data_IF_727222912298
#
_entry.id   IF_727222912298
#
_cell.length_a   1.000
_cell.length_b   1.000
_cell.length_c   1.000
_cell.angle_alpha   90.00
_cell.angle_beta   90.00
_cell.angle_gamma   90.00
#
_symmetry.space_group_name_H-M   'P 1'
#
loop_
_entity.id
_entity.type
_entity.pdbx_description
1 polymer ?
#
# COMPACT_ATOMS: atom_id res chain seq x y z
N UNK A 1 18.10 -23.77 15.15
CA UNK A 1 16.91 -23.22 14.37
C UNK A 1 15.85 -22.56 14.81
N UNK A 2 15.12 -21.54 14.14
CA UNK A 2 14.08 -20.80 15.04
C UNK A 2 13.05 -21.60 14.48
N UNK A 3 12.14 -22.71 15.45
CA UNK A 3 11.44 -23.57 15.34
C UNK A 3 10.10 -22.39 14.45
N UNK A 4 10.10 -21.49 14.77
CA UNK A 4 9.00 -20.79 14.15
C UNK A 4 9.15 -20.14 12.57
N UNK A 5 10.01 -20.04 12.49
CA UNK A 5 10.95 -20.23 10.73
C UNK A 5 10.57 -21.09 9.94
N UNK A 6 10.99 -22.75 10.98
CA UNK A 6 10.83 -23.68 10.04
C UNK A 6 9.31 -24.53 10.23
N UNK A 7 8.22 -24.13 11.33
CA UNK A 7 6.69 -24.15 10.95
C UNK A 7 6.30 -23.24 9.56
N UNK A 8 6.98 -21.61 9.45
CA UNK A 8 6.08 -21.04 8.81
C UNK A 8 6.47 -21.67 7.07
N UNK A 9 7.73 -21.65 7.07
CA UNK A 9 8.61 -22.83 5.59
C UNK A 9 7.71 -23.77 5.57
N UNK A 10 7.55 -24.54 6.59
CA UNK A 10 6.66 -25.93 5.94
C UNK A 10 5.81 -25.73 6.05
N UNK A 11 4.64 -24.85 6.52
CA UNK A 11 3.24 -24.19 5.95
C UNK A 11 3.16 -23.95 4.37
N UNK A 12 3.69 -23.31 4.31
CA UNK A 12 3.94 -22.71 3.03
C UNK A 12 4.11 -23.98 1.70
N UNK A 13 4.46 -25.00 2.22
CA UNK A 13 4.69 -26.27 1.18
C UNK A 13 3.95 -27.20 1.16
N UNK A 14 3.12 -27.12 2.17
CA UNK A 14 1.88 -28.02 2.91
C UNK A 14 0.85 -27.46 2.33
N UNK A 15 -0.06 -28.51 2.43
CA UNK A 15 -1.68 -28.42 1.66
C UNK A 15 -2.42 -27.84 2.53
N UNK A 16 -2.25 -26.76 3.30
CA UNK A 16 -2.99 -26.28 4.45
C UNK A 16 -4.11 -25.94 4.03
N UNK A 17 -5.71 -25.96 4.36
CA UNK A 17 -6.84 -24.99 4.00
C UNK A 17 -6.51 -23.48 4.50
N UNK A 18 -7.47 -22.95 4.11
CA UNK A 18 -7.65 -21.81 4.04
C UNK A 18 -7.96 -21.42 5.53
N UNK A 19 -9.49 -21.80 6.03
CA UNK A 19 -9.45 -22.20 7.91
C UNK A 19 -8.20 -22.13 8.64
N UNK A 20 -7.04 -23.37 8.46
CA UNK A 20 -6.03 -23.45 9.05
C UNK A 20 -5.11 -22.48 8.65
N UNK A 21 -4.69 -21.68 7.60
CA UNK A 21 -3.78 -20.72 7.47
C UNK A 21 -4.50 -19.50 8.43
N UNK A 22 -5.29 -19.09 7.96
CA UNK A 22 -6.43 -18.18 8.74
C UNK A 22 -5.87 -18.27 10.30
N UNK A 23 -6.00 -19.40 10.84
CA UNK A 23 -5.87 -19.84 12.13
C UNK A 23 -4.51 -19.68 13.07
N UNK A 24 -3.37 -19.93 11.67
CA UNK A 24 -1.84 -20.00 12.14
C UNK A 24 -1.97 -18.51 12.04
N UNK A 25 -2.38 -17.77 11.04
CA UNK A 25 -2.04 -16.20 11.22
C UNK A 25 -2.68 -15.02 12.40
N UNK A 26 -3.80 -15.72 12.79
CA UNK A 26 -4.47 -15.21 13.79
C UNK A 26 -3.52 -15.41 15.33
N UNK A 27 -3.02 -16.30 14.99
CA UNK A 27 -2.36 -16.47 16.66
C UNK A 27 -1.02 -15.96 16.24
N UNK A 28 -0.42 -15.55 15.15
CA UNK A 28 1.00 -14.88 14.95
C UNK A 28 0.44 -13.58 15.21
N UNK A 29 -0.67 -12.82 14.77
CA UNK A 29 -1.22 -11.62 15.00
C UNK A 29 -0.98 -11.45 16.86
N UNK A 30 -1.88 -12.21 17.23
CA UNK A 30 -2.58 -12.08 18.55
C UNK A 30 -0.95 -12.21 19.40
N UNK A 31 0.42 -12.69 19.07
CA UNK A 31 1.90 -12.60 19.65
C UNK A 31 2.23 -11.40 19.03
N UNK A 32 2.10 -10.92 17.85
CA UNK A 32 2.75 -9.34 17.75
C UNK A 32 2.34 -8.45 18.42
N UNK A 33 0.22 -8.54 18.79
CA UNK A 33 -0.56 -7.44 19.59
C UNK A 33 0.47 -7.66 21.03
N UNK A 34 0.60 -8.63 21.49
CA UNK A 34 0.90 -8.47 22.80
C UNK A 34 2.54 -8.29 23.17
N UNK A 35 3.19 -8.63 22.00
CA UNK A 35 4.25 -7.95 21.78
C UNK A 35 4.12 -6.79 21.86
N UNK A 36 3.76 -5.81 21.41
CA UNK A 36 3.72 -4.52 20.93
C UNK A 36 3.06 -4.13 21.87
N UNK A 37 1.74 -4.59 22.65
CA UNK A 37 1.46 -4.26 23.86
C UNK A 37 2.44 -3.55 25.06
N UNK A 38 3.21 -5.15 25.05
CA UNK A 38 4.30 -4.47 26.00
C UNK A 38 5.48 -3.75 25.98
N UNK A 39 5.84 -3.08 24.53
CA UNK A 39 6.66 -2.09 24.05
C UNK A 39 6.22 -0.86 24.74
N UNK A 40 7.62 -0.57 25.32
CA UNK A 40 7.09 0.78 25.89
C UNK A 40 7.15 2.21 24.66
N UNK A 41 5.87 3.47 25.16
CA UNK A 41 5.85 4.32 24.46
C UNK A 41 7.15 5.11 23.95
N UNK A 42 8.09 4.88 24.69
CA UNK A 42 9.51 5.87 24.36
C UNK A 42 9.92 4.81 23.07
N UNK A 43 9.59 4.10 23.02
CA UNK A 43 10.25 3.46 21.64
C UNK A 43 10.15 3.59 20.11
N UNK A 44 8.85 4.17 20.30
CA UNK A 44 8.22 4.73 19.24
C UNK A 44 8.99 6.23 18.88
N UNK A 45 9.39 6.78 19.76
CA UNK A 45 10.70 8.31 19.48
C UNK A 45 12.06 7.27 18.80
N UNK A 46 12.34 6.17 19.23
CA UNK A 46 13.50 5.69 19.14
C UNK A 46 13.23 5.14 17.71
N UNK A 47 12.44 4.99 17.53
CA UNK A 47 11.53 4.63 15.96
C UNK A 47 12.31 5.55 14.90
N UNK A 48 11.16 6.45 15.48
CA UNK A 48 11.01 7.46 14.80
C UNK A 48 12.75 8.47 14.24
N UNK A 49 13.73 7.95 15.45
CA UNK A 49 15.16 9.04 15.55
C UNK A 49 15.57 7.59 14.56
N UNK A 50 15.50 6.55 14.58
CA UNK A 50 16.39 5.33 13.71
C UNK A 50 16.35 5.54 12.38
N UNK A 51 14.82 6.05 11.58
CA UNK A 51 14.66 6.23 10.74
C UNK A 51 15.24 7.13 9.69
N UNK A 52 16.12 7.82 10.65
CA UNK A 52 16.53 9.08 9.85
C UNK A 52 18.83 8.24 9.52
N UNK A 53 18.83 6.90 9.17
CA UNK A 53 19.75 6.12 9.35
C UNK A 53 19.36 5.39 8.40
N UNK A 54 18.52 5.07 7.48
CA UNK A 54 18.08 4.78 6.47
C UNK A 54 17.97 5.49 5.19
N UNK A 55 18.47 4.82 3.98
CA UNK A 55 17.66 5.69 2.79
C UNK A 55 16.07 5.45 2.62
N UNK A 56 16.02 6.50 2.21
CA UNK A 56 14.45 6.46 1.69
C UNK A 56 13.48 5.28 1.16
N UNK A 57 14.31 4.24 0.32
CA UNK A 57 13.30 2.71 0.34
C UNK A 57 14.91 2.40 0.39
N UNK A 58 14.79 1.20 1.20
CA UNK A 58 15.89 0.02 1.01
C UNK A 58 15.16 -0.98 0.06
N UNK A 59 16.27 -1.58 -0.54
CA UNK A 59 15.68 -2.83 -1.50
C UNK A 59 15.16 -2.24 -2.54
N UNK A 60 14.89 -1.46 -2.93
CA UNK A 60 14.01 -0.78 -4.18
C UNK A 60 13.80 -1.75 -5.40
N UNK A 61 15.14 -1.92 -5.69
CA UNK A 61 15.03 -3.12 -6.80
C UNK A 61 14.58 -4.48 -6.76
N UNK A 62 14.83 -4.78 -4.89
CA UNK A 62 14.38 -6.77 -4.69
C UNK A 62 12.40 -6.19 -4.44
N UNK A 63 12.29 -5.17 -4.67
CA UNK A 63 10.51 -4.79 -4.11
C UNK A 63 9.91 -4.71 -5.47
N UNK A 64 10.89 -4.23 -6.25
CA UNK A 64 10.27 -3.84 -7.48
C UNK A 64 9.86 -5.47 -8.19
N UNK A 65 11.21 -6.44 -8.02
CA UNK A 65 11.14 -7.48 -8.65
C UNK A 65 9.93 -8.63 -8.10
N UNK A 66 10.15 -8.37 -6.41
CA UNK A 66 8.84 -9.43 -6.07
C UNK A 66 7.54 -8.74 -6.39
N UNK A 67 7.25 -7.77 -6.61
CA UNK A 67 5.94 -7.13 -6.61
C UNK A 67 5.16 -6.78 -7.97
N UNK A 68 6.07 -6.71 -8.86
CA UNK A 68 5.80 -6.20 -9.85
C UNK A 68 6.17 -6.96 -11.01
N UNK A 69 6.87 -7.99 -10.78
CA UNK A 69 7.12 -9.40 -11.64
C UNK A 69 6.02 -10.07 -12.82
N UNK A 70 4.58 -9.80 -12.00
CA UNK A 70 3.54 -9.86 -12.37
C UNK A 70 3.18 -8.95 -13.56
N UNK A 71 2.44 -9.41 -14.57
CA UNK A 71 1.63 -7.91 -15.60
C UNK A 71 0.47 -7.70 -15.58
N UNK A 72 0.69 -6.89 -15.64
CA UNK A 72 -1.11 -6.11 -15.99
C UNK A 72 -2.44 -7.14 -15.76
N UNK A 73 -2.14 -8.38 -17.03
CA UNK A 73 -2.83 -9.25 -17.28
C UNK A 73 -3.55 -9.92 -15.58
N UNK A 74 -2.43 -10.07 -14.67
CA UNK A 74 -2.63 -10.75 -13.94
C UNK A 74 -3.53 -9.85 -12.70
N UNK A 75 -3.42 -8.76 -12.61
CA UNK A 75 -4.02 -7.66 -11.44
C UNK A 75 -5.10 -6.97 -11.86
N UNK A 76 -5.36 -7.28 -13.68
CA UNK A 76 -6.55 -7.26 -14.21
C UNK A 76 -7.75 -8.26 -13.96
N UNK A 77 -7.11 -9.56 -13.46
CA UNK A 77 -8.25 -10.86 -13.22
C UNK A 77 -8.38 -11.09 -11.64
N UNK A 78 -7.63 -10.38 -10.50
CA UNK A 78 -7.91 -9.98 -9.44
C UNK A 78 -8.33 -9.14 -8.86
N UNK A 79 -7.96 -7.81 -8.77
CA UNK A 79 -8.49 -6.52 -8.46
C UNK A 79 -9.68 -6.41 -9.22
N UNK A 80 -10.47 -5.12 -8.54
CA UNK A 80 -11.74 -4.77 -9.54
C UNK A 80 -11.18 -4.12 -10.64
N UNK A 81 -12.46 -3.26 -11.31
CA UNK A 81 -11.95 -2.82 -12.66
C UNK A 81 -11.16 -1.27 -12.55
N UNK A 82 -11.26 -1.01 -11.30
CA UNK A 82 -10.35 0.15 -11.11
C UNK A 82 -8.73 -0.62 -10.93
N UNK A 83 -8.98 -0.99 -10.88
CA UNK A 83 -7.28 -1.85 -10.27
C UNK A 83 -6.72 -1.25 -9.07
N UNK A 84 -7.42 -1.22 -8.04
CA UNK A 84 -6.73 -0.47 -7.53
C UNK A 84 -5.87 -1.38 -6.05
N UNK A 85 -5.26 -1.53 -6.14
CA UNK A 85 -4.44 -2.36 -5.15
C UNK A 85 -3.64 -1.42 -3.79
N UNK A 86 -4.65 -1.80 -3.53
CA UNK A 86 -4.93 -1.34 -1.73
C UNK A 86 -6.29 -1.17 -1.25
N UNK A 87 -6.21 -1.16 -0.09
CA UNK A 87 -7.51 -0.84 0.88
C UNK A 87 -9.05 -0.75 0.17
N UNK A 88 -9.78 -1.24 0.04
CA UNK A 88 -10.94 -0.62 -0.62
C UNK A 88 -11.82 -0.04 0.62
N UNK A 89 -13.16 0.49 0.21
CA UNK A 89 -14.18 1.03 1.18
C UNK A 89 -15.46 0.37 1.09
N UNK A 90 -16.00 -0.16 2.07
CA UNK A 90 -16.74 -1.23 2.05
C UNK A 90 -18.25 -0.34 3.00
N UNK A 91 -19.41 0.62 2.54
CA UNK A 91 -19.89 1.54 3.25
C UNK A 91 -21.20 0.32 3.77
N UNK A 92 -21.56 -0.75 3.20
CA UNK A 92 -22.61 -1.59 3.23
C UNK A 92 -22.00 -2.93 3.59
N UNK A 93 -22.56 -4.10 4.04
CA UNK A 93 -22.38 -5.55 3.72
C UNK A 93 -22.69 -6.15 2.79
N UNK A 94 -23.75 -5.27 1.62
CA UNK A 94 -23.97 -5.82 0.08
C UNK A 94 -23.04 -4.57 -1.03
N UNK A 95 -22.02 -3.94 -0.25
CA UNK A 95 -21.02 -3.63 -1.30
C UNK A 95 -20.25 -4.46 -2.09
N UNK A 96 -20.08 -4.52 -3.14
CA UNK A 96 -19.57 -4.87 -4.26
C UNK A 96 -17.81 -4.97 -4.37
N UNK A 97 -16.86 -5.43 -4.23
CA UNK A 97 -15.78 -5.02 -5.29
C UNK A 97 -15.49 -4.29 -5.98
N UNK A 98 -16.47 -4.31 -6.69
CA UNK A 98 -16.20 -2.73 -7.82
C UNK A 98 -16.87 -1.65 -7.58
N UNK A 99 -17.85 -1.52 -6.73
CA UNK A 99 -18.13 -0.19 -5.63
C UNK A 99 -17.40 -0.12 -4.53
N UNK A 100 -16.81 -0.85 -4.17
CA UNK A 100 -15.64 -0.26 -2.76
C UNK A 100 -14.20 0.40 -3.35
N UNK A 101 -14.19 -0.10 -4.54
CA UNK A 101 -12.95 0.55 -5.21
C UNK A 101 -13.42 2.15 -5.38
N UNK A 102 -14.78 2.25 -5.78
CA UNK A 102 -15.00 3.95 -6.20
C UNK A 102 -15.24 4.38 -5.09
N UNK A 103 -15.72 3.83 -4.05
CA UNK A 103 -16.11 4.35 -2.74
C UNK A 103 -14.73 5.07 -1.70
N UNK A 104 -13.44 3.93 -1.94
CA UNK A 104 -12.19 4.09 -1.54
C UNK A 104 -11.78 5.57 -2.27
N UNK A 105 -11.78 5.20 -3.93
CA UNK A 105 -11.47 6.33 -4.77
C UNK A 105 -11.89 8.03 -4.50
N UNK A 106 -12.92 7.84 -4.24
CA UNK A 106 -14.35 9.58 -3.70
C UNK A 106 -13.84 9.60 -2.65
N UNK A 107 -13.80 8.62 -1.27
CA UNK A 107 -13.71 9.50 -0.44
C UNK A 107 -11.89 9.79 0.00
N UNK A 108 -11.07 9.07 -1.11
CA UNK A 108 -9.85 9.73 -0.96
C UNK A 108 -9.71 11.28 -1.98
N UNK A 109 -10.52 11.17 -2.99
CA UNK A 109 -10.70 12.76 -3.25
C UNK A 109 -11.62 13.81 -1.92
N UNK A 110 -12.00 12.94 -1.36
CA UNK A 110 -12.83 14.22 -0.43
C UNK A 110 -11.75 14.41 0.64
N UNK A 111 -10.95 12.87 1.29
CA UNK A 111 -10.26 13.71 2.30
C UNK A 111 -9.04 14.57 1.86
N UNK A 112 -8.66 14.32 0.74
CA UNK A 112 -7.57 15.19 0.53
C UNK A 112 -7.89 16.16 -0.31
N UNK A 113 -9.26 16.44 -0.07
CA UNK A 113 -9.75 18.26 -0.62
C UNK A 113 -9.74 18.32 -2.25
N UNK A 114 -9.47 17.91 -3.01
CA UNK A 114 -9.31 17.80 -3.99
C UNK A 114 -10.23 18.53 -5.37
N UNK A 115 -10.16 19.74 -5.85
CA UNK A 115 -11.05 20.35 -6.60
C UNK A 115 -10.42 20.12 -8.12
N UNK A 116 -10.97 20.85 -9.04
CA UNK A 116 -11.41 20.46 -10.15
C UNK A 116 -10.50 22.04 -10.41
N UNK A 117 -9.04 21.62 -11.62
CA UNK A 117 -8.35 23.22 -11.84
C UNK A 117 -6.89 23.28 -10.82
N UNK A 118 -6.72 21.94 -9.78
CA UNK A 118 -5.75 21.66 -8.91
C UNK A 118 -4.57 21.31 -10.34
N UNK A 119 -2.93 21.56 -9.82
CA UNK A 119 -1.76 20.60 -10.13
C UNK A 119 -1.62 19.46 -8.85
N UNK A 120 -1.89 18.17 -9.32
CA UNK A 120 -2.07 17.12 -8.09
C UNK A 120 -0.88 16.28 -8.68
N UNK A 121 0.44 16.21 -7.73
CA UNK A 121 1.07 14.67 -7.64
C UNK A 121 0.89 13.22 -6.72
N UNK A 122 1.00 12.56 -7.88
CA UNK A 122 0.69 11.17 -6.84
C UNK A 122 1.58 10.53 -6.74
N UNK A 123 2.18 10.18 -5.64
CA UNK A 123 3.43 8.91 -5.16
C UNK A 123 3.06 8.04 -5.05
N UNK A 124 3.15 6.91 -6.04
CA UNK A 124 3.19 5.51 -6.17
C UNK A 124 2.03 5.61 -6.33
N UNK A 125 1.43 5.46 -7.85
CA UNK A 125 0.51 5.18 -8.53
C UNK A 125 -0.11 4.11 -9.11
N UNK A 126 0.75 3.01 -8.48
CA UNK A 126 0.54 1.56 -8.88
C UNK A 126 -0.45 1.50 -10.21
N UNK A 127 -1.17 0.69 -10.40
CA UNK A 127 -2.29 0.07 -11.97
C UNK A 127 -2.62 1.89 -11.96
N UNK A 128 -2.66 2.87 -11.40
CA UNK A 128 -3.08 4.26 -12.14
C UNK A 128 -4.78 3.88 -11.24
N UNK A 129 -5.11 3.51 -10.49
CA UNK A 129 -6.40 3.42 -9.68
C UNK A 129 -6.86 5.21 -9.59
N UNK A 130 -6.12 5.78 -8.80
CA UNK A 130 -6.42 7.17 -8.55
C UNK A 130 -6.36 8.25 -9.94
N UNK A 131 -5.12 7.92 -10.45
CA UNK A 131 -4.37 8.85 -11.84
C UNK A 131 -5.26 8.60 -12.76
N UNK A 132 -6.42 7.91 -12.97
CA UNK A 132 -7.06 7.47 -13.91
C UNK A 132 -8.56 8.19 -13.72
N UNK A 133 -9.17 7.86 -12.41
CA UNK A 133 -10.35 8.49 -11.46
C UNK A 133 -10.13 10.34 -11.57
N UNK A 134 -8.74 11.28 -10.84
CA UNK A 134 -9.09 12.14 -10.96
C UNK A 134 -8.51 12.60 -12.58
N UNK A 135 -7.76 11.85 -13.55
CA UNK A 135 -7.90 12.34 -14.71
C UNK A 135 -9.28 12.25 -15.11
N UNK A 136 -10.16 11.81 -15.13
CA UNK A 136 -11.67 11.66 -16.11
C UNK A 136 -12.31 12.74 -14.99
N UNK A 137 -12.32 12.38 -13.55
CA UNK A 137 -13.03 13.69 -12.85
C UNK A 137 -13.03 14.76 -12.62
N UNK A 138 -12.02 15.24 -12.99
CA UNK A 138 -11.19 16.84 -12.74
C UNK A 138 -10.68 16.94 -14.52
N UNK A 139 -11.12 17.30 -14.93
CA UNK A 139 -10.66 17.80 -16.77
C UNK A 139 -9.78 19.18 -16.76
N UNK A 140 -9.82 19.86 -15.66
CA UNK A 140 -9.21 20.78 -15.68
C UNK A 140 -8.04 21.07 -14.86
N UNK A 141 -7.66 19.81 -13.88
CA UNK A 141 -6.99 19.83 -13.92
C UNK A 141 -5.45 18.89 -14.44
N UNK A 142 -4.64 19.06 -13.78
CA UNK A 142 -3.28 18.49 -14.22
C UNK A 142 -2.55 17.34 -13.32
N UNK A 143 -3.03 15.95 -13.75
CA UNK A 143 -1.94 14.96 -12.65
C UNK A 143 -0.85 14.74 -13.38
N UNK A 144 -0.01 14.72 -12.56
CA UNK A 144 1.44 13.76 -12.40
C UNK A 144 1.27 12.59 -11.83
N UNK A 145 1.80 11.49 -11.74
CA UNK A 145 1.49 10.36 -11.40
C UNK A 145 3.11 9.67 -11.34
N UNK A 146 3.68 9.46 -10.38
CA UNK A 146 4.96 8.42 -10.31
C UNK A 146 4.85 7.05 -9.84
N UNK A 147 5.42 6.34 -10.63
CA UNK A 147 5.46 5.12 -10.33
C UNK A 147 7.21 4.57 -10.37
N UNK A 148 7.46 3.55 -9.39
CA UNK A 148 8.79 2.80 -9.75
C UNK A 148 8.81 1.70 -11.18
N UNK A 149 7.64 1.30 -11.77
CA UNK A 149 7.43 0.48 -12.82
C UNK A 149 7.27 1.07 -14.17
N UNK A 150 7.67 0.64 -15.50
CA UNK A 150 7.75 0.57 -16.61
C UNK A 150 6.68 0.17 -17.19
N UNK A 151 6.29 -0.83 -16.58
CA UNK A 151 4.95 -1.73 -17.11
C UNK A 151 3.58 -1.13 -16.81
N UNK A 152 3.33 -0.46 -15.66
CA UNK A 152 2.37 0.32 -14.42
C UNK A 152 2.40 1.72 -15.48
N UNK A 153 3.40 2.62 -15.83
CA UNK A 153 3.71 3.23 -17.00
C UNK A 153 2.77 3.20 -18.12
N UNK A 154 3.33 2.21 -18.70
CA UNK A 154 2.83 1.87 -20.11
C UNK A 154 0.83 1.55 -20.09
N UNK A 155 0.69 0.88 -19.26
CA UNK A 155 -0.58 0.63 -19.19
C UNK A 155 -1.48 1.69 -18.79
N UNK A 156 -0.86 2.67 -17.99
CA UNK A 156 -1.91 3.91 -17.44
C UNK A 156 -2.24 4.54 -18.55
N UNK A 157 -0.99 4.92 -19.66
CA UNK A 157 -1.14 6.09 -20.66
C UNK A 157 -2.04 5.34 -21.81
N UNK A 158 -1.48 3.85 -21.83
CA UNK A 158 -2.77 3.24 -22.76
C UNK A 158 -3.83 3.42 -22.63
N UNK A 159 -4.56 3.01 -21.63
CA UNK A 159 -5.82 4.06 -20.63
C UNK A 159 -6.08 5.16 -20.83
N UNK A 160 -5.35 5.89 -20.76
CA UNK A 160 -5.51 7.31 -20.87
C UNK A 160 -6.01 7.66 -22.24
N UNK A 161 -4.99 7.57 -22.67
CA UNK A 161 -5.24 7.32 -24.18
C UNK A 161 -6.74 6.67 -24.89
N UNK A 162 -6.88 5.73 -24.71
CA UNK A 162 -8.23 5.03 -25.10
C UNK A 162 -9.40 5.66 -24.09
N UNK A 163 -9.11 6.31 -23.10
CA UNK A 163 -9.99 6.95 -22.58
C UNK A 163 -10.13 8.58 -23.08
N UNK A 164 -9.55 9.13 -23.87
CA UNK A 164 -8.96 10.61 -24.11
C UNK A 164 -8.90 11.53 -23.21
N UNK A 165 -7.94 11.03 -21.87
CA UNK A 165 -8.07 11.65 -20.94
C UNK A 165 -6.31 12.16 -21.35
N UNK A 166 -6.20 13.45 -21.52
CA UNK A 166 -5.10 14.56 -21.81
C UNK A 166 -4.95 15.29 -21.07
N UNK A 167 -5.16 15.24 -19.72
CA UNK A 167 -4.53 15.97 -18.48
C UNK A 167 -3.89 14.78 -17.12
N UNK A 168 -3.08 13.86 -18.18
CA UNK A 168 -2.36 13.09 -17.02
C UNK A 168 -0.82 12.46 -17.67
N UNK A 169 -0.05 13.30 -16.49
CA UNK A 169 1.12 12.51 -17.24
C UNK A 169 1.89 11.20 -16.39
N UNK A 170 2.76 10.66 -16.54
CA UNK A 170 3.23 9.52 -15.82
C UNK A 170 4.56 9.48 -15.55
N UNK A 171 5.43 9.30 -14.81
CA UNK A 171 6.99 9.69 -14.50
C UNK A 171 7.09 8.05 -13.73
N UNK A 172 8.48 7.81 -14.82
CA UNK A 172 8.79 6.20 -13.94
C UNK A 172 10.41 6.51 -13.30
N UNK A 173 10.27 6.46 -12.00
CA UNK A 173 11.41 6.97 -11.06
C UNK A 173 11.75 6.28 -9.65
N UNK A 174 12.41 5.48 -9.27
CA UNK A 174 12.81 5.33 -7.80
C UNK A 174 12.63 6.56 -6.92
N UNK A 175 12.03 6.13 -5.54
CA UNK A 175 11.46 7.53 -4.74
C UNK A 175 12.98 7.68 -3.95
N UNK A 176 14.09 6.85 -4.28
CA UNK A 176 15.09 7.34 -3.40
C UNK A 176 16.01 8.44 -4.27
N UNK A 177 15.72 8.76 -5.61
CA UNK A 177 16.30 9.59 -6.57
C UNK A 177 15.40 10.65 -7.09
N UNK A 178 14.05 10.31 -6.86
CA UNK A 178 13.09 11.52 -7.72
C UNK A 178 12.99 12.75 -6.89
N UNK A 179 13.18 13.87 -8.00
CA UNK A 179 12.61 14.85 -7.47
C UNK A 179 12.22 15.94 -8.72
N UNK A 180 11.18 16.71 -8.47
CA UNK A 180 10.46 17.60 -9.22
C UNK A 180 11.05 18.92 -9.11
N UNK A 181 10.79 19.99 -9.78
CA UNK A 181 10.84 21.47 -9.81
C UNK A 181 9.31 21.99 -9.40
N UNK A 182 8.57 21.68 -10.17
CA UNK A 182 7.45 22.19 -10.22
C UNK A 182 6.57 21.72 -8.25
N UNK A 183 5.75 22.63 -7.99
CA UNK A 183 4.92 22.38 -7.03
C UNK A 183 3.33 22.17 -7.22
N UNK A 184 3.13 21.94 -6.35
CA UNK A 184 1.35 20.88 -6.61
C UNK A 184 0.34 21.21 -5.54
N UNK A 185 -0.84 21.24 -5.89
CA UNK A 185 -1.60 22.35 -4.77
C UNK A 185 -1.94 20.75 -3.65
N UNK A 186 -1.94 19.74 -4.34
CA UNK A 186 -1.86 18.25 -3.96
C UNK A 186 -1.28 17.37 -4.10
N UNK A 187 -0.22 17.01 -3.14
CA UNK A 187 0.54 15.88 -3.10
C UNK A 187 -0.10 14.48 -2.68
N UNK A 188 0.00 13.35 -3.07
CA UNK A 188 -1.19 12.50 -2.54
C UNK A 188 -0.75 11.05 -2.92
N UNK A 189 -0.59 10.50 -1.76
CA UNK A 189 -0.17 8.94 -1.80
C UNK A 189 -0.67 8.31 -1.10
N UNK A 190 -1.21 6.86 -1.82
CA UNK A 190 -1.67 5.53 -1.47
C UNK A 190 -1.16 4.34 -1.40
N UNK A 191 -1.18 4.50 0.08
CA UNK A 191 -0.19 2.83 0.44
C UNK A 191 0.89 2.36 -0.18
N UNK A 192 1.88 3.63 -0.27
CA UNK A 192 3.57 3.91 -0.81
C UNK A 192 4.37 4.13 0.57
N UNK A 193 4.11 4.45 0.90
CA UNK A 193 4.67 5.25 2.26
C UNK A 193 5.17 4.49 3.77
N UNK A 194 4.42 3.41 3.62
CA UNK A 194 4.70 1.91 4.15
C UNK A 194 5.68 0.91 3.43
N UNK A 195 6.01 1.85 2.38
CA UNK A 195 7.46 0.55 1.82
C UNK A 195 8.72 1.25 1.67
N UNK A 196 8.64 2.80 2.07
CA UNK A 196 9.57 3.56 2.75
C UNK A 196 10.26 3.33 4.37
N UNK A 197 11.57 3.96 4.40
CA UNK A 197 12.19 3.58 5.28
C UNK A 197 12.67 4.77 6.28
N UNK A 198 12.56 5.82 5.60
CA UNK A 198 13.15 7.21 5.90
C UNK A 198 12.24 8.72 5.40
N UNK A 199 11.28 8.24 6.23
CA UNK A 199 9.83 9.23 6.49
C UNK A 199 10.13 10.86 6.62
N UNK A 200 11.38 10.97 7.75
CA UNK A 200 11.78 12.60 7.42
C UNK A 200 11.91 12.86 6.26
N UNK A 201 12.60 12.20 5.40
CA UNK A 201 13.69 12.77 3.81
C UNK A 201 12.52 12.58 3.08
N UNK A 202 11.53 11.83 3.30
CA UNK A 202 10.64 11.96 2.33
C UNK A 202 9.59 13.25 2.27
N UNK A 203 9.28 13.40 3.52
CA UNK A 203 8.34 14.26 4.00
C UNK A 203 9.45 15.97 3.38
N UNK A 204 10.76 16.00 4.05
CA UNK A 204 11.22 16.95 3.53
C UNK A 204 11.45 17.23 2.25
N UNK A 205 11.40 16.44 1.17
CA UNK A 205 10.99 16.63 -0.20
C UNK A 205 9.40 16.58 -0.85
N UNK A 206 9.03 15.97 -0.15
CA UNK A 206 7.29 16.24 -0.07
C UNK A 206 7.04 18.00 0.22
N UNK A 207 7.27 18.17 1.14
CA UNK A 207 7.18 19.82 1.53
C UNK A 207 7.71 20.84 0.65
N UNK A 208 9.00 20.50 -0.20
CA UNK A 208 9.68 21.15 -1.59
C UNK A 208 8.99 21.24 -2.69
N UNK A 209 7.77 19.66 -2.76
CA UNK A 209 6.78 19.38 -3.70
C UNK A 209 5.41 20.41 -3.65
N UNK A 210 5.16 20.37 -2.20
CA UNK A 210 3.75 21.05 -2.02
C UNK A 210 3.95 22.81 -2.12
N UNK A 211 2.80 23.34 -2.94
CA UNK A 211 2.40 24.92 -2.52
C UNK A 211 2.19 25.19 -1.00
N UNK A 212 2.91 26.41 -0.78
CA UNK A 212 2.26 27.15 0.14
C UNK A 212 0.92 27.09 1.24
N UNK A 213 -0.10 26.50 0.56
CA UNK A 213 -1.32 26.66 0.76
C UNK A 213 -1.42 25.43 0.29
N UNK A 214 -0.78 24.76 -0.46
CA UNK A 214 -0.88 23.08 -0.39
C UNK A 214 -1.62 22.24 0.43
N UNK A 215 -1.99 20.72 0.01
CA UNK A 215 -1.93 20.09 1.07
C UNK A 215 -0.86 18.46 0.56
N UNK A 216 -0.62 17.97 1.62
CA UNK A 216 -0.01 16.42 1.62
C UNK A 216 -1.41 15.47 2.15
N UNK A 217 -1.31 14.62 1.08
CA UNK A 217 -2.40 13.79 1.51
C UNK A 217 -2.23 11.95 1.99
N UNK A 218 -2.10 11.58 2.68
CA UNK A 218 -1.25 10.26 3.24
C UNK A 218 -2.69 9.44 3.63
N UNK A 219 -2.84 8.07 2.47
CA UNK A 219 -3.61 7.19 3.17
C UNK A 219 -2.62 5.94 3.13
N UNK A 220 -2.42 5.14 4.36
CA UNK A 220 -1.35 4.32 4.84
C UNK A 220 -1.91 3.44 5.47
N UNK A 221 -1.47 2.21 5.78
CA UNK A 221 -1.90 1.07 6.84
C UNK A 221 -1.21 1.22 7.99
N UNK A 222 -2.14 1.07 9.41
CA UNK A 222 -1.31 0.93 10.26
C UNK A 222 -1.57 0.23 11.60
N UNK A 223 -0.73 0.20 12.53
CA UNK A 223 -1.31 -0.39 13.46
C UNK A 223 -1.26 0.69 14.47
N UNK A 224 -2.32 0.44 15.68
CA UNK A 224 -2.59 1.17 16.38
C UNK A 224 -2.23 2.08 17.17
N UNK A 225 -1.04 1.76 18.01
CA UNK A 225 -0.11 2.14 18.71
C UNK A 225 0.99 2.02 18.46
N UNK A 226 1.75 1.27 17.73
CA UNK A 226 3.10 1.23 17.54
C UNK A 226 3.73 0.71 16.03
N UNK A 227 4.59 1.36 15.61
CA UNK A 227 5.42 1.08 14.98
C UNK A 227 6.81 -0.01 14.67
N UNK A 228 6.60 -0.90 13.92
CA UNK A 228 7.55 -1.60 13.59
C UNK A 228 7.81 -1.78 12.09
N UNK A 229 9.00 -2.55 11.71
CA UNK A 229 9.79 -3.02 10.24
C UNK A 229 9.56 -4.17 10.26
N UNK A 230 9.36 -4.42 9.13
CA UNK A 230 9.18 -6.19 8.07
C UNK A 230 10.73 -6.33 7.73
N UNK A 231 11.39 -7.30 9.04
CA UNK A 231 12.38 -7.76 8.75
C UNK A 231 13.01 -8.86 7.80
N UNK A 232 13.98 -8.39 7.09
CA UNK A 232 14.22 -9.72 5.79
C UNK A 232 15.07 -10.37 6.19
N UNK A 233 15.59 -9.93 7.75
CA UNK A 233 17.20 -10.81 8.68
C UNK A 233 16.17 -11.85 9.76
N UNK A 234 15.42 -11.22 9.68
CA UNK A 234 14.36 -12.54 10.69
C UNK A 234 13.27 -13.34 9.77
N UNK A 235 14.34 -14.94 9.70
CA UNK A 235 13.63 -15.96 9.08
C UNK A 235 12.33 -16.43 9.37
N UNK A 236 11.91 -15.85 10.29
CA UNK A 236 10.07 -15.66 10.61
C UNK A 236 9.57 -14.85 10.51
N UNK A 237 9.65 -13.84 9.61
CA UNK A 237 9.19 -12.39 8.95
C UNK A 237 8.99 -12.75 7.67
N UNK A 238 7.84 -14.08 7.07
CA UNK A 238 7.83 -14.33 5.67
C UNK A 238 7.23 -13.13 4.60
N UNK A 239 6.22 -12.36 5.11
CA UNK A 239 6.14 -11.31 4.28
C UNK A 239 6.92 -10.42 4.33
N UNK A 240 7.60 -10.36 5.00
CA UNK A 240 9.42 -9.07 4.21
C UNK A 240 10.22 -10.02 3.18
N UNK A 241 9.80 -11.34 3.72
CA UNK A 241 10.64 -11.98 2.41
C UNK A 241 10.16 -12.27 1.00
N UNK A 242 8.45 -11.74 0.66
CA UNK A 242 8.55 -12.29 -0.30
C UNK A 242 7.30 -11.28 -1.39
N UNK A 243 6.99 -10.37 0.08
CA UNK A 243 6.15 -9.58 -0.41
C UNK A 243 6.09 -8.37 0.25
N UNK A 244 7.22 -7.87 1.67
CA UNK A 244 7.55 -6.63 1.67
C UNK A 244 8.32 -6.39 2.53
N UNK A 245 9.32 -6.46 1.52
CA UNK A 245 11.43 -6.45 1.67
C UNK A 245 11.51 -4.58 2.15
N UNK A 246 11.89 -4.37 3.45
CA UNK A 246 12.42 -3.30 3.64
C UNK A 246 11.54 -2.31 4.23
N UNK A 247 9.94 -2.21 4.01
CA UNK A 247 8.83 -1.49 4.40
C UNK A 247 8.40 -1.58 6.33
N UNK A 248 7.88 -1.15 6.52
CA UNK A 248 7.07 -0.80 7.97
C UNK A 248 5.23 -0.55 8.12
N UNK A 249 5.34 -1.34 9.18
CA UNK A 249 3.74 -1.39 9.51
C UNK A 249 3.79 0.33 10.91
N UNK A 250 3.41 1.14 10.47
CA UNK A 250 3.40 2.55 10.98
C UNK A 250 2.51 2.07 12.19
N UNK A 251 2.93 3.03 13.38
CA UNK A 251 1.94 3.34 14.45
C UNK A 251 0.74 4.21 13.49
N UNK A 252 -0.41 4.29 13.66
CA UNK A 252 -1.19 5.28 13.81
C UNK A 252 -0.97 6.84 13.93
N UNK A 253 -0.36 7.23 15.05
CA UNK A 253 0.15 8.60 15.47
C UNK A 253 1.66 9.08 14.50
N UNK A 254 2.21 7.92 13.85
CA UNK A 254 3.79 8.32 13.23
C UNK A 254 3.45 10.07 12.32
N UNK A 255 2.60 9.61 11.54
CA UNK A 255 2.77 11.19 10.79
C UNK A 255 2.87 12.85 12.07
N UNK A 256 2.04 12.45 12.78
CA UNK A 256 2.21 13.85 13.98
C UNK A 256 3.70 14.23 14.72
N UNK A 257 4.76 12.33 14.34
CA UNK A 257 5.78 13.20 14.99
C UNK A 257 7.04 13.99 13.86
N UNK A 258 6.46 14.44 13.01
CA UNK A 258 6.53 14.99 11.68
C UNK A 258 6.15 16.23 11.32
N UNK A 259 5.93 16.95 12.69
CA UNK A 259 5.03 18.48 12.74
C UNK A 259 6.00 19.98 12.73
N UNK A 260 7.37 19.55 12.50
CA UNK A 260 7.99 20.32 12.11
C UNK A 260 8.27 20.76 10.59
N UNK A 261 7.94 19.76 9.74
CA UNK A 261 7.62 19.85 8.52
C UNK A 261 6.24 19.73 8.02
N UNK A 262 5.07 19.43 8.60
CA UNK A 262 3.98 18.88 8.28
C UNK A 262 2.82 18.72 9.25
N UNK A 263 1.96 19.85 9.17
CA UNK A 263 1.01 19.79 10.48
C UNK A 263 -0.10 18.87 10.04
N UNK A 264 -0.48 17.58 10.99
CA UNK A 264 -1.39 17.15 10.62
C UNK A 264 -3.12 18.09 10.71
N UNK A 265 -3.96 18.58 9.68
CA UNK A 265 -5.28 19.18 9.90
C UNK A 265 -6.31 18.38 10.05
N UNK A 266 -6.46 17.51 9.31
CA UNK A 266 -7.29 16.30 9.44
C UNK A 266 -7.25 14.87 9.21
N UNK A 267 -7.12 14.45 10.45
CA UNK A 267 -7.46 12.55 10.17
C UNK A 267 -8.72 11.77 10.32
N UNK A 268 -8.17 10.68 9.96
CA UNK A 268 -9.76 9.63 9.72
C UNK A 268 -9.23 8.02 10.06
N UNK A 269 -9.46 7.45 10.62
CA UNK A 269 -9.45 5.41 10.36
C UNK A 269 -10.40 5.23 9.86
N UNK A 270 -10.19 3.96 9.18
CA UNK A 270 -10.39 2.85 8.61
C UNK A 270 -10.56 1.19 9.26
N UNK A 271 -11.34 0.88 9.78
CA UNK A 271 -11.26 -0.48 10.54
C UNK A 271 -10.61 -1.29 9.47
N UNK A 272 -9.70 -2.14 9.88
CA UNK A 272 -9.46 -3.03 9.35
C UNK A 272 -10.15 -4.25 8.08
N UNK A 273 -11.95 -4.27 9.01
CA UNK A 273 -12.39 -4.66 8.04
C UNK A 273 -12.44 -4.69 6.51
N UNK A 274 -12.19 -3.62 6.28
CA UNK A 274 -12.43 -3.04 5.09
C UNK A 274 -11.03 -3.66 3.87
N UNK A 275 -10.15 -3.93 4.92
CA UNK A 275 -8.85 -4.19 4.28
C UNK A 275 -8.98 -5.56 4.07
N UNK A 276 -9.36 -6.55 5.10
CA UNK A 276 -10.23 -7.97 5.30
C UNK A 276 -10.52 -8.65 4.22
N UNK A 277 -12.01 -7.56 4.20
CA UNK A 277 -13.10 -8.30 2.70
C UNK A 277 -12.27 -7.67 1.91
N UNK A 278 -11.75 -6.07 1.13
CA UNK A 278 -10.85 -6.07 0.23
C UNK A 278 -10.13 -7.74 -0.11
N UNK A 279 -9.05 -8.06 0.54
CA UNK A 279 -7.89 -8.99 0.51
C UNK A 279 -9.13 -10.32 -0.31
N UNK A 280 -10.51 -10.85 1.04
CA UNK A 280 -10.78 -12.32 0.81
C UNK A 280 -11.98 -11.62 -0.80
N UNK A 281 -11.99 -10.43 -1.22
CA UNK A 281 -13.03 -10.58 -2.68
C UNK A 281 -11.63 -10.72 -3.63
N UNK A 282 -10.09 -10.23 -3.43
CA UNK A 282 -9.39 -10.52 -4.43
C UNK A 282 -8.96 -12.24 -4.35
N UNK A 283 -9.01 -12.85 -3.24
CA UNK A 283 -8.93 -14.16 -2.97
C UNK A 283 -9.90 -15.06 -3.78
N UNK A 284 -11.25 -14.56 -3.94
CA UNK A 284 -12.14 -15.08 -4.68
C UNK A 284 -12.67 -14.54 -6.04
N UNK A 285 -11.92 -13.90 -6.38
CA UNK A 285 -11.38 -13.48 -7.72
C UNK A 285 -10.22 -14.49 -8.10
N UNK A 286 -9.10 -14.44 -7.39
CA UNK A 286 -8.27 -15.23 -7.47
C UNK A 286 -8.40 -17.17 -7.52
N UNK A 287 -9.68 -17.28 -7.10
CA UNK A 287 -10.02 -18.36 -7.07
C UNK A 287 -10.84 -18.80 -8.54
N UNK A 288 -11.70 -17.61 -8.74
CA UNK A 288 -12.70 -18.10 -10.29
C UNK A 288 -12.11 -17.54 -10.88
N UNK A 289 -10.48 -17.33 -11.06
CA UNK A 289 -9.90 -17.07 -12.73
C UNK A 289 -8.90 -17.91 -12.76
N UNK A 290 -8.78 -18.62 -11.87
CA UNK A 290 -7.46 -19.77 -11.84
C UNK A 290 -6.64 -20.18 -13.49
N UNK A 291 -7.86 -20.48 -13.77
CA UNK A 291 -7.73 -20.63 -15.54
C UNK A 291 -7.17 -20.15 -16.03
N UNK A 292 -7.42 -18.43 -16.12
CA UNK A 292 -6.79 -17.77 -16.36
C UNK A 292 -5.02 -16.78 -16.03
N UNK A 293 -5.28 -17.12 -14.62
CA UNK A 293 -4.11 -16.99 -13.55
C UNK A 293 -2.93 -18.24 -14.09
N UNK A 294 -3.20 -19.20 -14.00
CA UNK A 294 -2.21 -20.26 -14.11
C UNK A 294 -1.35 -19.97 -14.67
N UNK A 295 -1.79 -19.87 -16.84
CA UNK A 295 -0.75 -20.11 -17.95
C UNK A 295 0.26 -18.34 -17.33
N UNK A 296 -0.44 -17.34 -16.68
CA UNK A 296 0.49 -16.22 -16.43
C UNK A 296 1.53 -16.66 -15.49
N UNK A 297 1.23 -17.51 -14.39
CA UNK A 297 2.08 -17.57 -13.47
C UNK A 297 3.26 -18.86 -14.07
N UNK A 298 2.96 -19.56 -14.71
CA UNK A 298 3.97 -20.79 -16.15
C UNK A 298 4.68 -20.26 -16.72
N UNK A 299 4.10 -18.72 -17.01
CA UNK A 299 4.95 -17.74 -18.21
C UNK A 299 6.47 -17.02 -16.94
N UNK A 300 5.72 -16.34 -16.19
CA UNK A 300 6.82 -16.12 -15.20
C UNK A 300 7.62 -16.21 -14.41
N UNK A 301 7.06 -17.52 -13.95
CA UNK A 301 7.74 -18.39 -12.81
C UNK A 301 8.40 -19.66 -13.51
N UNK A 302 7.88 -20.16 -14.48
CA UNK A 302 8.04 -21.13 -15.10
C UNK A 302 7.98 -21.99 -13.60
N UNK A 303 8.89 -23.55 -13.29
CA UNK A 303 8.77 -24.66 -12.45
C UNK A 303 8.05 -24.47 -10.95
N UNK A 304 9.01 -22.85 -10.86
CA UNK A 304 7.93 -22.27 -9.53
C UNK A 304 7.25 -22.14 -9.63
N UNK A 305 6.04 -21.45 -10.81
CA UNK A 305 4.35 -21.76 -10.62
C UNK A 305 3.99 -21.66 -9.89
N UNK A 306 3.85 -23.34 -9.30
CA UNK A 306 3.07 -24.09 -8.37
C UNK A 306 3.15 -23.24 -6.99
N UNK A 307 4.19 -22.93 -6.61
CA UNK A 307 5.10 -22.46 -5.26
C UNK A 307 4.24 -21.36 -5.06
N UNK A 308 4.73 -20.28 -6.56
CA UNK A 308 4.15 -18.90 -5.80
C UNK A 308 2.68 -18.66 -6.19
N UNK A 309 1.77 -19.70 -6.66
CA UNK A 309 0.60 -19.64 -6.54
C UNK A 309 -0.25 -19.24 -4.93
N UNK A 310 0.96 -20.65 -4.44
CA UNK A 310 0.33 -21.16 -3.34
C UNK A 310 0.79 -19.74 -2.35
N UNK A 311 2.05 -18.69 -2.33
CA UNK A 311 2.37 -17.54 -1.86
C UNK A 311 1.61 -16.67 -1.79
N UNK A 312 1.00 -16.15 -3.55
CA UNK A 312 0.25 -15.44 -3.85
C UNK A 312 -1.08 -15.97 -2.95
N UNK A 313 -1.90 -16.49 -2.78
CA UNK A 313 -3.10 -17.40 -2.06
C UNK A 313 -2.29 -17.17 -0.84
N UNK A 314 -1.14 -17.61 0.14
CA UNK A 314 -1.17 -17.21 1.51
C UNK A 314 -0.95 -15.62 1.86
N UNK A 315 -0.89 -14.71 0.65
CA UNK A 315 -0.45 -13.21 0.99
C UNK A 315 -1.65 -12.80 0.69
N UNK A 316 -2.94 -12.86 0.48
CA UNK A 316 -4.68 -12.50 0.43
C UNK A 316 -5.05 -13.20 1.66
N UNK A 317 -4.26 -14.07 2.25
CA UNK A 317 -5.02 -14.62 3.57
C UNK A 317 -4.45 -13.66 4.89
N UNK A 318 -3.02 -13.96 4.59
CA UNK A 318 -2.26 -13.06 5.60
C UNK A 318 -2.90 -11.24 5.69
N UNK A 319 -2.61 -11.01 4.61
CA UNK A 319 -3.50 -9.51 4.53
C UNK A 319 -5.30 -9.41 5.24
N UNK A 320 -6.13 -10.71 4.61
CA UNK A 320 -7.27 -10.75 5.61
C UNK A 320 -6.96 -10.90 6.92
N UNK A 321 -6.30 -12.06 7.05
CA UNK A 321 -5.92 -12.63 8.76
C UNK A 321 -5.21 -11.19 9.37
N UNK A 322 -4.35 -9.97 9.44
CA UNK A 322 -3.77 -9.68 9.96
C UNK A 322 -4.60 -8.31 10.24
N UNK A 323 -5.16 -8.10 9.04
CA UNK A 323 -6.45 -6.63 9.19
C UNK A 323 -7.67 -7.10 9.54
N UNK A 324 -7.91 -8.14 10.07
CA UNK A 324 -9.19 -8.91 10.27
C UNK A 324 -8.89 -9.12 11.88
N UNK A 325 -7.92 -9.09 12.65
CA UNK A 325 -7.82 -9.65 14.07
C UNK A 325 -7.94 -8.44 14.98
N UNK A 326 -8.88 -9.39 15.39
CA UNK A 326 -9.68 -7.93 16.96
C UNK A 326 -10.73 -7.40 15.58
N UNK A 327 -11.56 -7.79 14.97
CA UNK A 327 -12.71 -7.24 14.47
C UNK A 327 -11.83 -5.65 13.44
N UNK A 328 -10.78 -6.22 13.15
CA UNK A 328 -10.34 -4.64 12.27
C UNK A 328 -9.98 -3.91 13.53
N UNK A 329 -9.65 -3.89 14.71
CA UNK A 329 -9.66 -3.03 15.78
C UNK A 329 -7.96 -2.69 15.93
N UNK A 330 -6.85 -3.46 15.93
CA UNK A 330 -5.45 -3.35 15.69
C UNK A 330 -5.05 -3.12 14.73
N UNK A 331 -4.87 -3.53 13.26
CA UNK A 331 -4.16 -3.03 12.42
C UNK A 331 -5.37 -2.14 11.65
N UNK A 332 -5.06 -1.02 10.94
CA UNK A 332 -6.22 -0.48 9.96
C UNK A 332 -5.74 0.35 8.69
N UNK A 333 -6.38 1.55 8.51
CA UNK A 333 -6.09 2.11 7.30
C UNK A 333 -6.05 4.14 8.06
N UNK A 334 -5.18 4.55 8.24
CA UNK A 334 -4.76 6.12 8.87
C UNK A 334 -4.90 6.68 7.16
N UNK A 335 -5.74 7.97 7.44
CA UNK A 335 -5.62 8.91 6.24
C UNK A 335 -5.82 10.17 6.91
N UNK A 336 -4.53 10.82 6.18
CA UNK A 336 -4.04 12.23 7.35
C UNK A 336 -4.60 13.20 5.94
N UNK A 337 -4.87 14.48 6.42
CA UNK A 337 -4.55 15.72 5.51
C UNK A 337 -3.21 16.48 6.15
N UNK A 338 -2.33 16.72 5.68
CA UNK A 338 -1.28 17.72 6.22
C UNK A 338 -1.23 18.72 5.14
N UNK A 339 -0.84 20.11 6.27
CA UNK A 339 -0.89 21.43 6.26
C UNK A 339 0.91 21.06 6.22
N UNK A 340 1.61 22.22 4.84
CA UNK A 340 2.99 22.61 5.93
C UNK A 340 3.13 23.25 6.80
N UNK A 341 4.13 22.86 7.68
CA UNK A 341 4.79 24.12 8.67
C UNK A 341 5.45 24.80 8.39
N UNK A 342 4.81 26.02 9.23
CA UNK A 342 4.97 26.99 8.87
C UNK A 342 6.51 27.54 9.20
N UNK A 343 7.31 28.56 8.76
CA UNK A 343 8.88 28.39 8.67
C UNK A 343 8.81 29.05 10.17
#
# INVERSE_FOLDING_TARGET
MNMLAFAINTAERAPLTDGMSLAGIDFLCGRTKRRLAATAASQENLFVDAMNQYPVAIHADEANRQHYELPAAFFSRVLGPSRKYSCCLYPTEYTTLKEAEVHALAETVRHAAIEDGMTILELGCGWGSLSLYLAAQFPNSRIVSVSNSSSQRAFILATANQRGLSNLSVITADMNEFSIEQRFDRVVSIEMFEHMSNWRKLFERARDWVKPEGRLFLHVFTHKDRSYRFDHDDPADWIAHHFFTGGIMPAHDLPHRFEDLFAVEEEWRWSGTHYRRTALDWLANFDRESDQIEPIFAEVYGKDAPLWLRRWRLFFLATAGLFGHDDGDIWGVGHYLLKPARP
#
